data_IF_056549742214
#
_entry.id   IF_056549742214
#
_cell.length_a   1.000
_cell.length_b   1.000
_cell.length_c   1.000
_cell.angle_alpha   90.00
_cell.angle_beta   90.00
_cell.angle_gamma   90.00
#
_symmetry.space_group_name_H-M   'P 1'
#
loop_
_entity.id
_entity.type
_entity.pdbx_description
1 polymer ?
#
# COMPACT_ATOMS: atom_id res chain seq x y z
N UNK A 1 35.42 -7.21 -6.15
CA UNK A 1 34.37 -7.46 -4.90
C UNK A 1 33.33 -6.14 -4.50
N UNK A 2 33.32 -5.55 -5.56
CA UNK A 2 33.28 -4.25 -5.93
C UNK A 2 31.70 -4.28 -6.26
N UNK A 3 30.43 -4.81 -6.60
CA UNK A 3 29.29 -4.77 -7.28
C UNK A 3 28.43 -5.41 -6.65
N UNK A 4 28.34 -6.14 -5.66
CA UNK A 4 27.14 -6.82 -4.98
C UNK A 4 26.24 -5.80 -4.14
N UNK A 5 27.29 -5.47 -3.53
CA UNK A 5 26.43 -4.01 -2.69
C UNK A 5 25.65 -2.70 -3.45
N UNK A 6 26.49 -2.36 -4.73
CA UNK A 6 25.99 -1.44 -5.60
C UNK A 6 24.86 -2.00 -6.40
N UNK A 7 24.51 -3.46 -6.95
CA UNK A 7 23.69 -3.92 -7.55
C UNK A 7 22.32 -4.14 -6.55
N UNK A 8 22.93 -4.59 -4.79
CA UNK A 8 21.50 -4.12 -4.28
C UNK A 8 20.97 -2.99 -3.75
N UNK A 9 21.84 -2.31 -3.95
CA UNK A 9 21.39 -0.96 -4.08
C UNK A 9 20.44 -0.48 -5.25
N UNK A 10 20.89 -1.13 -6.35
CA UNK A 10 20.03 -0.52 -7.54
C UNK A 10 18.58 -2.06 -7.55
N UNK A 11 18.38 -2.47 -7.03
CA UNK A 11 17.22 -3.68 -6.67
C UNK A 11 16.75 -3.07 -5.83
N UNK A 12 16.85 -2.16 -4.69
CA UNK A 12 15.99 -1.52 -4.05
C UNK A 12 14.56 -0.92 -4.45
N UNK A 13 14.94 -1.19 -5.75
CA UNK A 13 13.50 0.04 -6.54
C UNK A 13 12.62 -1.37 -6.95
N UNK A 14 12.90 -2.37 -7.11
CA UNK A 14 12.41 -3.45 -7.66
C UNK A 14 11.21 -4.91 -6.67
N UNK A 15 10.92 -4.77 -5.23
CA UNK A 15 10.05 -5.23 -4.61
C UNK A 15 8.46 -5.22 -4.80
N UNK A 16 7.91 -6.06 -4.54
CA UNK A 16 7.42 -6.79 -5.92
C UNK A 16 6.11 -6.11 -6.34
N UNK A 17 5.89 -6.65 -7.99
CA UNK A 17 6.71 -7.22 -8.47
C UNK A 17 7.28 -6.27 -9.85
N UNK A 18 8.06 -5.57 -9.14
CA UNK A 18 8.09 -4.39 -10.71
C UNK A 18 9.61 -3.59 -10.75
N UNK A 19 9.49 -4.53 -12.47
CA UNK A 19 9.79 -4.22 -13.13
C UNK A 19 8.85 -4.96 -14.11
N UNK A 20 7.34 -4.77 -13.58
CA UNK A 20 6.49 -5.27 -14.63
C UNK A 20 5.51 -4.28 -14.35
N UNK A 21 3.93 -5.02 -14.77
CA UNK A 21 2.63 -3.73 -14.61
C UNK A 21 2.78 -4.24 -13.23
N UNK A 22 1.80 -3.08 -12.70
CA UNK A 22 1.35 -3.20 -11.40
C UNK A 22 -0.04 -3.92 -11.39
N UNK A 23 -0.02 -5.20 -10.52
CA UNK A 23 -1.24 -5.89 -10.44
C UNK A 23 -2.65 -5.05 -10.18
N UNK A 24 -3.78 -4.87 -11.21
CA UNK A 24 -5.22 -3.94 -10.77
C UNK A 24 -5.47 -4.05 -9.45
N UNK A 25 -5.92 -3.14 -8.80
CA UNK A 25 -6.85 -2.94 -7.91
C UNK A 25 -8.40 -3.99 -8.10
N UNK A 26 -8.61 -4.57 -7.29
CA UNK A 26 -10.08 -5.08 -7.21
C UNK A 26 -11.09 -4.55 -6.82
N UNK A 27 -11.39 -3.24 -5.92
CA UNK A 27 -11.86 -2.45 -5.26
C UNK A 27 -11.37 -0.98 -5.36
N UNK A 28 -12.14 0.05 -5.73
CA UNK A 28 -11.10 1.88 -5.59
C UNK A 28 -11.40 2.00 -4.11
N UNK A 29 -10.71 2.91 -3.99
CA UNK A 29 -10.95 3.59 -2.42
C UNK A 29 -11.97 4.18 -2.60
N UNK A 30 -12.98 3.78 -1.48
CA UNK A 30 -13.88 4.92 -1.25
C UNK A 30 -15.47 3.96 -1.95
N UNK A 31 -15.03 2.91 -2.80
CA UNK A 31 -16.10 2.18 -3.45
C UNK A 31 -16.86 0.92 -2.28
N UNK A 32 -17.80 1.00 -2.32
CA UNK A 32 -18.68 0.58 -1.33
C UNK A 32 -18.60 -1.14 -1.39
N UNK A 33 -18.01 -1.69 -1.05
CA UNK A 33 -18.46 -3.47 -0.85
C UNK A 33 -18.93 -4.13 0.37
N UNK A 34 -19.68 -5.43 -0.25
CA UNK A 34 -20.35 -6.52 0.22
C UNK A 34 -19.36 -7.66 0.87
N UNK A 35 -19.34 -7.55 2.28
CA UNK A 35 -18.31 -8.71 2.51
C UNK A 35 -19.10 -10.09 2.21
N UNK A 36 -17.96 -11.17 1.58
CA UNK A 36 -19.04 -12.76 1.09
C UNK A 36 -19.29 -13.54 2.20
N UNK A 37 -18.49 -13.34 3.73
CA UNK A 37 -19.14 -14.27 4.88
C UNK A 37 -20.57 -13.62 5.10
N UNK A 38 -20.80 -12.42 5.60
CA UNK A 38 -21.89 -12.17 5.70
C UNK A 38 -23.04 -11.03 5.28
N UNK A 39 -22.74 -10.80 4.16
CA UNK A 39 -23.37 -9.97 3.31
C UNK A 39 -23.44 -8.29 3.71
N UNK A 40 -22.41 -7.97 4.37
CA UNK A 40 -22.21 -6.47 5.45
C UNK A 40 -21.93 -5.49 4.24
N UNK A 41 -22.67 -4.64 4.67
CA UNK A 41 -22.44 -3.35 3.66
C UNK A 41 -20.54 -2.74 4.32
N UNK A 42 -19.88 -2.53 3.73
CA UNK A 42 -18.53 -1.71 3.97
C UNK A 42 -17.68 -1.23 2.88
N UNK A 43 -17.01 -0.21 2.78
CA UNK A 43 -16.68 0.94 1.58
C UNK A 43 -14.82 0.64 2.16
N UNK A 44 -13.94 0.54 1.02
CA UNK A 44 -12.89 0.45 1.20
C UNK A 44 -11.91 1.55 1.12
N UNK A 45 -11.27 1.89 2.07
CA UNK A 45 -10.54 2.74 2.28
C UNK A 45 -9.50 2.77 2.65
N UNK A 46 -8.92 1.55 2.60
CA UNK A 46 -7.28 1.04 1.74
C UNK A 46 -6.82 0.12 1.21
N UNK A 47 -5.64 0.40 0.56
CA UNK A 47 -5.63 -1.04 0.28
C UNK A 47 -3.63 -1.00 0.10
N UNK A 48 -2.83 -1.99 0.58
CA UNK A 48 -1.43 -2.29 0.34
C UNK A 48 -1.28 -3.53 -0.27
N UNK A 49 0.06 -3.61 -0.59
CA UNK A 49 0.63 -5.22 -1.14
C UNK A 49 1.37 -5.52 0.15
N UNK A 50 1.26 -7.03 0.30
CA UNK A 50 1.71 -7.94 1.33
C UNK A 50 1.45 -9.43 0.80
N UNK A 51 2.36 -9.91 0.74
CA UNK A 51 2.42 -11.27 1.03
C UNK A 51 2.38 -12.04 -0.92
N UNK A 52 2.85 -10.97 -1.71
CA UNK A 52 2.56 -11.18 -3.20
C UNK A 52 0.86 -10.64 -3.45
N UNK A 53 0.15 -10.05 -2.81
CA UNK A 53 -1.54 -10.10 -3.27
C UNK A 53 -1.63 -8.52 -2.70
N UNK A 54 -2.48 -8.02 -3.35
CA UNK A 54 -3.47 -7.09 -2.74
C UNK A 54 -4.78 -7.40 -1.63
N UNK A 55 -3.59 -6.17 -0.12
CA UNK A 55 -4.66 -6.71 1.37
C UNK A 55 -5.39 -5.50 0.84
N UNK A 56 -6.78 -5.41 1.23
CA UNK A 56 -7.50 -3.76 0.92
C UNK A 56 -8.33 -3.89 2.67
N UNK A 57 -7.90 -2.65 3.28
CA UNK A 57 -8.77 -2.20 4.28
C UNK A 57 -10.22 -2.12 4.11
N UNK A 58 -11.04 -2.53 4.46
CA UNK A 58 -12.69 -2.23 4.50
C UNK A 58 -12.93 -2.08 6.15
N UNK A 59 -13.80 -0.48 5.96
CA UNK A 59 -14.51 0.05 6.96
C UNK A 59 -15.51 -0.58 6.71
N UNK A 60 -16.00 -1.35 8.23
CA UNK A 60 -17.23 -2.27 7.85
C UNK A 60 -17.47 -2.10 9.76
N UNK A 61 -18.68 -1.80 10.15
CA UNK A 61 -19.18 -1.52 11.18
C UNK A 61 -18.64 -0.65 12.50
N UNK A 62 -17.85 0.20 11.94
CA UNK A 62 -17.05 0.78 13.13
C UNK A 62 -15.57 0.44 13.00
N UNK A 63 -15.19 -0.75 12.52
CA UNK A 63 -13.75 -1.47 12.20
C UNK A 63 -13.26 -1.38 10.99
N UNK A 64 -11.91 -1.45 11.03
CA UNK A 64 -11.05 -1.84 9.66
C UNK A 64 -10.73 -3.13 9.60
N UNK A 65 -11.14 -3.88 8.60
CA UNK A 65 -10.77 -5.48 8.68
C UNK A 65 -10.07 -5.49 7.41
N UNK A 66 -8.95 -6.40 7.24
CA UNK A 66 -8.08 -6.29 6.55
C UNK A 66 -8.03 -7.59 5.71
N UNK A 67 -8.40 -7.82 4.05
CA UNK A 67 -9.38 -8.69 3.65
C UNK A 67 -8.43 -8.87 2.38
N UNK A 68 -8.36 -9.94 1.77
CA UNK A 68 -7.67 -10.03 0.11
C UNK A 68 -9.08 -10.05 -0.75
N UNK A 69 -8.57 -9.91 -2.03
CA UNK A 69 -9.96 -9.44 -3.01
C UNK A 69 -10.91 -10.66 -3.08
N UNK A 70 -10.54 -11.69 -2.63
CA UNK A 70 -11.51 -12.80 -2.35
C UNK A 70 -12.64 -13.15 -1.71
N UNK A 71 -12.85 -11.85 -0.35
CA UNK A 71 -13.58 -12.09 0.46
C UNK A 71 -14.60 -10.64 0.30
N UNK A 72 -14.67 -10.19 -0.51
CA UNK A 72 -15.71 -9.35 -0.65
C UNK A 72 -15.79 -9.34 -2.15
N UNK A 73 -17.24 -8.04 -2.39
CA UNK A 73 -17.01 -8.02 -3.37
C UNK A 73 -17.65 -6.35 -3.91
N UNK A 74 -17.43 -5.67 -4.84
CA UNK A 74 -17.64 -4.45 -5.03
C UNK A 74 -18.52 -4.31 -6.07
N UNK A 75 -18.97 -3.03 -5.88
CA UNK A 75 -20.63 -2.64 -5.86
C UNK A 75 -20.28 -1.42 -6.89
N UNK A 76 -18.88 -0.99 -7.16
CA UNK A 76 -19.37 0.54 -7.95
C UNK A 76 -19.77 1.17 -7.59
N UNK A 77 -20.29 1.04 -6.25
CA UNK A 77 -21.09 2.16 -5.99
C UNK A 77 -19.99 3.12 -4.42
N UNK A 78 -19.40 4.34 -4.98
CA UNK A 78 -18.35 5.32 -4.40
C UNK A 78 -19.39 6.21 -3.20
N UNK A 79 -18.96 6.35 -2.21
CA UNK A 79 -19.44 6.81 -0.69
C UNK A 79 -19.16 8.31 -1.36
N UNK A 80 -20.27 9.14 -1.49
CA UNK A 80 -20.35 10.86 -1.63
C UNK A 80 -19.42 11.19 -0.60
N UNK A 81 -18.36 11.78 -0.91
CA UNK A 81 -17.43 12.70 0.72
C UNK A 81 -16.90 13.31 -0.51
N UNK A 82 -16.16 14.61 0.06
CA UNK A 82 -15.03 15.46 -0.62
C UNK A 82 -13.99 14.34 -0.09
N UNK A 83 -13.58 14.04 -1.28
CA UNK A 83 -12.60 13.03 -1.72
C UNK A 83 -10.89 14.29 -1.36
N UNK A 84 -10.44 14.47 -0.56
CA UNK A 84 -9.22 15.39 -0.89
C UNK A 84 -8.22 14.09 -2.07
N UNK A 85 -7.95 14.78 -2.65
CA UNK A 85 -6.93 14.39 -4.00
C UNK A 85 -5.86 13.37 -3.44
N UNK A 86 -5.82 12.42 -3.89
CA UNK A 86 -4.51 12.14 -3.48
C UNK A 86 -3.00 12.76 -4.08
N UNK A 87 -2.34 13.02 -3.16
CA UNK A 87 -0.76 13.64 -3.74
C UNK A 87 -0.33 13.21 -4.10
N UNK A 88 0.04 11.79 -3.29
CA UNK A 88 0.74 10.41 -4.34
C UNK A 88 -0.55 9.15 -4.83
N UNK A 89 0.21 8.37 -5.77
CA UNK A 89 -0.63 7.23 -6.11
C UNK A 89 0.23 5.80 -6.15
N UNK A 90 -0.23 4.61 -5.81
CA UNK A 90 0.54 2.98 -5.71
C UNK A 90 1.18 3.50 -7.07
N UNK A 91 2.63 2.71 -6.88
CA UNK A 91 3.64 2.87 -7.68
C UNK A 91 4.50 4.04 -7.47
N UNK A 92 4.30 5.13 -7.38
CA UNK A 92 4.64 6.12 -7.51
C UNK A 92 5.94 6.30 -6.61
N UNK A 93 7.13 6.63 -6.99
CA UNK A 93 8.44 7.08 -6.90
C UNK A 93 8.19 8.45 -5.51
N UNK A 94 8.83 7.93 -4.19
CA UNK A 94 9.11 9.01 -3.13
C UNK A 94 10.41 9.05 -2.53
N UNK A 95 10.63 10.52 -2.29
CA UNK A 95 11.94 10.12 -1.25
C UNK A 95 11.37 11.04 0.02
N UNK A 96 12.15 9.84 0.62
CA UNK A 96 11.90 9.83 2.47
C UNK A 96 13.21 9.80 2.70
N UNK A 97 13.43 10.95 3.58
CA UNK A 97 15.12 10.93 4.77
C UNK A 97 14.53 9.96 5.86
N UNK A 98 15.06 8.75 5.81
CA UNK A 98 15.20 7.92 6.72
C UNK A 98 16.86 8.01 6.34
N UNK A 99 17.56 8.15 6.87
CA UNK A 99 19.49 8.05 6.89
C UNK A 99 19.85 6.86 7.03
N UNK A 100 21.07 6.47 6.48
CA UNK A 100 21.42 6.86 5.18
C UNK A 100 22.01 5.84 4.13
N UNK A 101 20.56 6.08 3.19
CA UNK A 101 20.89 5.20 1.99
C UNK A 101 19.79 4.01 1.70
N UNK A 102 19.05 4.06 0.92
CA UNK A 102 18.41 4.64 -0.31
C UNK A 102 17.13 5.83 0.08
N UNK A 103 17.39 6.89 -0.47
CA UNK A 103 16.06 7.84 0.63
C UNK A 103 14.63 7.33 -0.72
N UNK A 104 14.60 6.63 -1.81
CA UNK A 104 13.96 6.83 -2.50
C UNK A 104 13.03 5.26 -2.46
N UNK A 105 12.06 5.23 -2.39
CA UNK A 105 10.74 3.80 -1.98
C UNK A 105 10.11 4.09 -2.91
N UNK A 106 8.65 3.20 -3.10
CA UNK A 106 7.56 2.77 -3.91
C UNK A 106 6.64 2.89 -2.86
N UNK A 107 5.37 4.14 -3.21
CA UNK A 107 4.15 3.42 -2.38
C UNK A 107 3.43 2.55 -3.06
N UNK A 108 3.70 1.77 -1.51
CA UNK A 108 3.17 0.39 -1.99
C UNK A 108 1.72 -0.03 -1.05
N UNK A 109 1.12 1.07 -0.55
CA UNK A 109 -0.17 1.21 0.05
C UNK A 109 -0.60 2.61 0.09
N UNK A 110 -2.07 2.70 0.12
CA UNK A 110 -2.95 3.72 0.35
C UNK A 110 -3.86 3.82 1.08
N UNK A 111 -3.72 4.44 2.19
CA UNK A 111 -4.95 4.18 3.36
C UNK A 111 -5.51 6.04 3.61
N UNK A 112 -7.11 5.65 3.33
CA UNK A 112 -7.99 7.06 4.14
C UNK A 112 -8.29 6.43 5.17
N UNK A 113 -7.68 7.42 6.19
CA UNK A 113 -8.03 8.13 7.62
C UNK A 113 -8.89 9.22 7.25
N UNK A 114 -10.28 9.37 7.76
CA UNK A 114 -11.24 10.18 7.94
C UNK A 114 -10.53 11.46 6.30
N UNK A 115 -9.97 12.74 7.17
CA UNK A 115 -9.72 13.40 5.91
C UNK A 115 -8.20 13.26 5.44
N UNK A 116 -7.98 12.67 5.68
CA UNK A 116 -6.18 12.31 5.46
C UNK A 116 -5.97 11.42 4.87
N UNK A 117 -4.52 11.46 4.03
CA UNK A 117 -4.17 10.19 3.41
C UNK A 117 -2.72 9.72 4.36
N UNK A 118 -2.90 8.40 4.20
CA UNK A 118 -1.34 7.89 4.75
C UNK A 118 -1.45 6.76 3.54
N UNK A 119 0.35 6.78 3.28
CA UNK A 119 0.72 6.27 2.02
C UNK A 119 2.13 4.79 3.16
N UNK A 120 1.60 3.66 2.96
CA UNK A 120 2.27 2.69 2.95
C UNK A 120 3.46 2.77 1.89
N UNK A 121 4.86 3.04 2.48
CA UNK A 121 6.20 3.40 1.95
C UNK A 121 7.40 2.00 2.54
N UNK A 122 7.41 1.07 1.65
CA UNK A 122 8.86 0.24 1.61
C UNK A 122 9.53 0.00 2.67
N UNK A 123 9.52 -0.40 3.63
CA UNK A 123 10.63 0.34 4.80
C UNK A 123 11.67 -0.93 4.39
N UNK A 124 11.52 -1.94 4.56
CA UNK A 124 12.86 -3.08 4.80
C UNK A 124 12.84 -3.78 2.81
N UNK A 125 14.17 -4.29 2.63
CA UNK A 125 14.49 -5.18 1.57
C UNK A 125 14.28 -6.32 1.68
N UNK A 126 13.20 -6.86 0.48
CA UNK A 126 12.89 -8.00 0.74
C UNK A 126 14.05 -9.33 1.00
N UNK A 127 15.37 -8.77 0.71
CA UNK A 127 16.59 -9.82 1.00
C UNK A 127 17.05 -9.77 2.17
N UNK A 128 16.50 -9.66 2.93
CA UNK A 128 16.92 -9.68 4.95
C UNK A 128 16.11 -10.98 4.62
N UNK A 129 16.72 -11.98 5.01
CA UNK A 129 16.45 -13.22 5.18
C UNK A 129 14.99 -14.15 6.38
N UNK A 130 14.23 -14.73 5.45
CA UNK A 130 13.02 -14.89 6.57
C UNK A 130 12.85 -15.20 8.04
N UNK A 131 13.87 -14.76 8.52
CA UNK A 131 13.92 -14.82 10.12
C UNK A 131 13.29 -13.17 10.85
N UNK A 132 12.88 -12.45 9.52
CA UNK A 132 12.18 -11.46 10.13
C UNK A 132 10.64 -11.55 9.41
N UNK A 133 9.91 -12.75 9.81
CA UNK A 133 8.33 -12.95 9.33
C UNK A 133 7.39 -12.25 10.11
N UNK A 134 7.77 -11.19 11.37
CA UNK A 134 6.69 -10.10 12.05
C UNK A 134 6.95 -9.24 11.99
N UNK A 135 7.86 -8.25 11.58
CA UNK A 135 8.20 -7.03 10.80
C UNK A 135 7.00 -6.42 9.25
N UNK A 136 6.27 -5.57 9.78
CA UNK A 136 5.61 -4.97 8.64
C UNK A 136 6.84 -4.07 7.64
N UNK A 137 6.86 -4.49 6.53
CA UNK A 137 7.63 -4.83 5.47
C UNK A 137 7.73 -3.30 4.75
N UNK A 138 6.25 -2.43 5.64
CA UNK A 138 6.45 -0.98 5.10
C UNK A 138 6.33 -0.29 5.93
N UNK A 139 6.29 0.98 6.11
CA UNK A 139 6.04 2.17 7.05
C UNK A 139 4.70 3.09 6.59
N UNK A 140 3.71 3.15 7.13
CA UNK A 140 2.89 4.26 6.86
C UNK A 140 2.96 5.73 6.96
N UNK A 141 3.23 6.82 6.32
CA UNK A 141 3.42 7.82 6.17
C UNK A 141 2.49 8.93 5.94
N UNK A 142 2.56 9.74 6.74
CA UNK A 142 1.86 11.41 5.97
C UNK A 142 2.29 11.68 4.68
N UNK A 143 1.12 12.69 4.09
CA UNK A 143 1.71 13.31 2.76
C UNK A 143 2.80 14.79 3.03
N UNK A 144 2.67 14.97 3.92
CA UNK A 144 4.04 15.91 4.92
C UNK A 144 5.37 15.34 4.65
N UNK A 145 5.49 13.97 4.92
CA UNK A 145 6.73 13.10 5.18
C UNK A 145 7.12 12.80 3.82
N UNK A 146 6.23 12.60 2.73
CA UNK A 146 6.98 12.38 1.09
C UNK A 146 7.05 12.98 0.60
N UNK A 147 8.34 13.07 -0.36
CA UNK A 147 8.63 14.24 -1.36
C UNK A 147 8.55 13.38 -2.81
N UNK A 148 7.68 14.16 -3.78
CA UNK A 148 7.73 13.70 -4.84
C UNK A 148 9.34 13.72 -5.87
N UNK A 149 9.82 12.78 -6.39
CA UNK A 149 10.71 12.48 -7.21
C UNK A 149 10.33 13.28 -8.47
#
# INVERSE_FOLDING_TARGET
>A
MINQITFLESCWHLSPPWGQTMPPLAVQILEEVFLSSYDLPGYCCGVHWEGQEWVYAIFCLGEILYLPSKEFHPTNVFKNGVVPTSLFKLGDMVEVDFTPQPTRRIIQGIFRLKSSWLYGVEWCTPIVEETALSQSQFIWLADVDLVKV
#
